data_IF_906188914054
#
_entry.id   IF_906188914054
#
_cell.length_a   1.000
_cell.length_b   1.000
_cell.length_c   1.000
_cell.angle_alpha   90.00
_cell.angle_beta   90.00
_cell.angle_gamma   90.00
#
_symmetry.space_group_name_H-M   'P 1'
#
loop_
_entity.id
_entity.type
_entity.pdbx_description
1 polymer ?
#
# COMPACT_ATOMS: atom_id res chain seq x y z
N UNK A 1 -20.26 8.44 17.30
CA UNK A 1 -19.53 9.65 18.22
C UNK A 1 -20.27 11.24 17.35
N UNK A 2 -19.97 10.45 16.31
CA UNK A 2 -20.38 11.94 14.96
C UNK A 2 -21.92 12.05 14.61
N UNK A 3 -22.40 10.48 14.96
CA UNK A 3 -23.90 10.63 14.07
C UNK A 3 -23.41 10.57 12.48
N UNK A 4 -22.67 10.27 12.23
CA UNK A 4 -22.22 10.48 10.42
C UNK A 4 -22.99 8.98 9.99
N UNK A 5 -23.25 8.50 8.13
CA UNK A 5 -23.34 7.82 7.64
C UNK A 5 -22.12 6.31 8.00
N UNK A 6 -22.61 5.62 8.37
CA UNK A 6 -22.20 4.01 8.13
C UNK A 6 -22.18 3.52 7.19
N UNK A 7 -20.42 2.69 6.51
CA UNK A 7 -20.11 2.20 4.93
C UNK A 7 -20.49 0.76 5.39
N UNK A 8 -20.14 0.10 4.29
CA UNK A 8 -20.19 -1.59 4.42
C UNK A 8 -18.70 -1.71 4.05
N UNK A 9 -17.96 -2.78 4.21
CA UNK A 9 -16.94 -3.67 4.01
C UNK A 9 -16.20 -2.52 2.53
N UNK A 10 -16.91 -3.41 1.55
CA UNK A 10 -17.01 -3.13 0.35
C UNK A 10 -16.49 -1.29 -0.42
N UNK A 11 -17.66 -0.58 0.08
CA UNK A 11 -17.51 0.86 0.12
C UNK A 11 -16.37 1.13 0.64
N UNK A 12 -15.93 0.88 2.12
CA UNK A 12 -14.71 1.78 2.44
C UNK A 12 -13.54 0.97 1.84
N UNK A 13 -13.64 -0.37 1.43
CA UNK A 13 -12.32 -0.91 0.24
C UNK A 13 -12.14 0.02 -0.94
N UNK A 14 -13.28 0.58 -1.60
CA UNK A 14 -13.46 1.95 -2.76
C UNK A 14 -12.58 2.32 -2.22
N UNK A 15 -12.93 3.44 -1.09
CA UNK A 15 -12.05 4.56 -0.37
C UNK A 15 -10.86 4.42 0.33
N UNK A 16 -10.27 3.00 -0.19
CA UNK A 16 -8.78 3.09 0.33
C UNK A 16 -7.71 2.96 -0.52
N UNK A 17 -6.59 3.27 -0.12
CA UNK A 17 -5.58 3.77 -1.29
C UNK A 17 -4.95 5.12 -1.70
N UNK A 18 -5.94 5.92 -1.07
CA UNK A 18 -4.87 7.78 -1.28
C UNK A 18 -4.71 8.27 0.13
N UNK A 19 -4.83 7.31 1.75
CA UNK A 19 -4.31 7.93 2.42
C UNK A 19 -5.48 8.22 3.58
N UNK A 20 -4.93 8.44 4.87
CA UNK A 20 -6.40 8.60 5.45
C UNK A 20 -7.20 9.78 5.65
N UNK A 21 -6.23 10.93 5.52
CA UNK A 21 -7.03 12.00 5.52
C UNK A 21 -7.86 11.80 4.36
N UNK A 22 -7.69 11.54 3.06
CA UNK A 22 -8.14 11.39 1.85
C UNK A 22 -9.77 10.39 2.01
N UNK A 23 -9.14 9.24 2.44
CA UNK A 23 -10.41 8.12 3.68
C UNK A 23 -11.21 8.71 4.15
N UNK A 24 -10.98 9.24 5.08
CA UNK A 24 -11.86 10.37 5.91
C UNK A 24 -13.24 11.32 5.04
N UNK A 25 -12.35 12.18 4.05
CA UNK A 25 -12.81 13.11 3.85
C UNK A 25 -13.79 12.29 2.40
N UNK A 26 -13.62 11.61 1.71
CA UNK A 26 -14.70 10.64 1.16
C UNK A 26 -15.80 10.00 2.01
N UNK A 27 -15.61 10.08 3.60
CA UNK A 27 -16.34 9.27 4.07
C UNK A 27 -17.26 9.76 5.22
N UNK A 28 -16.81 11.35 5.13
CA UNK A 28 -18.19 12.29 5.87
C UNK A 28 -19.13 12.73 4.48
N UNK A 29 -20.29 13.38 5.36
CA UNK A 29 -21.35 14.00 3.65
C UNK A 29 -20.62 14.77 3.34
N UNK A 30 -20.40 15.42 2.40
CA UNK A 30 -20.72 16.31 1.67
C UNK A 30 -21.27 17.39 1.65
N UNK A 31 -19.75 18.70 2.00
CA UNK A 31 -20.01 19.62 2.72
C UNK A 31 -19.97 19.86 3.94
N UNK A 32 -19.44 18.69 4.99
CA UNK A 32 -19.01 18.70 6.24
C UNK A 32 -18.15 20.05 6.57
N UNK A 33 -18.11 20.53 7.79
CA UNK A 33 -17.56 21.73 7.79
C UNK A 33 -16.05 21.24 8.65
N UNK A 34 -14.94 21.70 8.26
CA UNK A 34 -13.62 21.65 7.99
C UNK A 34 -13.16 21.65 9.48
N UNK A 35 -13.83 22.20 10.41
CA UNK A 35 -13.54 21.78 11.95
C UNK A 35 -14.05 20.72 12.39
N UNK A 36 -15.21 20.31 11.71
CA UNK A 36 -15.65 18.79 12.35
C UNK A 36 -14.76 17.48 11.48
N UNK A 37 -14.87 17.93 10.14
CA UNK A 37 -13.72 16.72 9.07
C UNK A 37 -12.21 16.56 10.35
N UNK A 38 -11.98 17.83 10.65
CA UNK A 38 -11.00 17.73 11.36
C UNK A 38 -10.78 16.61 12.96
N UNK A 39 -11.75 16.85 13.34
CA UNK A 39 -11.89 16.33 14.72
C UNK A 39 -12.31 14.87 13.95
N UNK A 40 -13.27 13.76 13.49
CA UNK A 40 -13.89 13.09 12.67
C UNK A 40 -11.71 12.43 12.41
N UNK A 41 -11.03 13.00 11.78
CA UNK A 41 -9.80 12.43 11.06
C UNK A 41 -9.10 12.22 12.41
N UNK A 42 -8.91 13.36 13.87
CA UNK A 42 -8.16 12.98 14.45
C UNK A 42 -8.93 11.51 15.57
N UNK A 43 -9.80 11.67 15.52
CA UNK A 43 -10.52 10.51 16.38
C UNK A 43 -10.57 9.37 15.82
N UNK A 44 -10.24 9.45 14.15
CA UNK A 44 -9.89 8.15 13.59
C UNK A 44 -8.54 7.95 13.32
N UNK A 45 -7.55 8.49 13.60
CA UNK A 45 -6.42 8.47 13.54
C UNK A 45 -5.60 7.70 15.32
N UNK A 46 -6.46 8.63 15.82
CA UNK A 46 -6.48 7.95 17.59
C UNK A 46 -7.13 6.10 17.88
N UNK A 47 -7.90 5.94 17.20
CA UNK A 47 -8.37 4.64 17.33
C UNK A 47 -7.88 3.67 16.36
N UNK A 48 -7.14 3.90 15.16
CA UNK A 48 -7.09 3.62 14.37
C UNK A 48 -4.94 3.03 14.60
N UNK A 49 -4.29 3.81 15.69
CA UNK A 49 -3.17 3.33 16.39
C UNK A 49 -3.15 1.75 17.57
N UNK A 50 -4.62 2.07 18.13
CA UNK A 50 -4.40 1.11 18.77
C UNK A 50 -5.24 -0.20 17.72
N UNK A 51 -6.23 -0.66 17.09
CA UNK A 51 -6.57 -1.27 16.43
C UNK A 51 -6.09 -1.45 14.68
N UNK A 52 -5.11 -1.03 14.41
CA UNK A 52 -3.82 -0.99 12.62
C UNK A 52 -4.19 -2.43 12.43
N UNK A 53 -3.77 -3.65 14.00
CA UNK A 53 -3.65 -4.86 13.86
C UNK A 53 -5.11 -5.98 13.67
N UNK A 54 -6.06 -5.42 13.90
CA UNK A 54 -6.97 -6.26 14.61
C UNK A 54 -7.55 -6.74 12.85
N UNK A 55 -8.01 -8.08 13.18
CA UNK A 55 -8.27 -8.87 11.63
C UNK A 55 -7.21 -8.38 10.65
N UNK A 56 -6.02 -8.06 10.82
CA UNK A 56 -4.69 -8.19 9.80
C UNK A 56 -3.94 -9.67 9.91
N UNK A 57 -3.81 -9.67 8.70
CA UNK A 57 -3.00 -11.12 8.25
C UNK A 57 -2.20 -10.82 6.83
N UNK A 58 -1.00 -11.93 6.75
CA UNK A 58 -0.34 -11.46 5.70
C UNK A 58 -1.39 -12.50 4.55
N UNK A 59 -1.32 -12.06 3.51
CA UNK A 59 -2.26 -12.63 2.40
C UNK A 59 -1.21 -14.11 2.04
N UNK A 60 -2.58 -15.19 1.48
CA UNK A 60 -1.84 -16.55 1.50
C UNK A 60 -0.72 -16.65 0.46
N UNK A 61 0.52 -17.20 1.04
CA UNK A 61 1.81 -17.43 0.47
C UNK A 61 2.85 -16.58 0.69
N UNK A 62 2.46 -15.13 0.60
CA UNK A 62 3.62 -13.98 0.94
C UNK A 62 4.83 -14.15 1.55
N UNK A 63 4.35 -14.70 2.94
CA UNK A 63 5.59 -14.70 3.60
C UNK A 63 6.67 -15.73 2.84
N UNK A 64 6.06 -17.01 1.90
CA UNK A 64 6.83 -17.85 1.28
C UNK A 64 7.40 -17.06 0.35
N UNK A 65 6.53 -16.34 -0.81
CA UNK A 65 7.11 -15.54 -1.64
C UNK A 65 8.16 -14.72 -1.51
N UNK A 66 7.89 -14.00 -0.49
CA UNK A 66 9.51 -13.24 0.02
C UNK A 66 10.52 -13.93 0.64
N UNK A 67 10.09 -14.77 1.41
CA UNK A 67 11.53 -15.82 1.82
C UNK A 67 12.18 -16.57 0.69
N UNK A 68 11.33 -16.89 -0.78
CA UNK A 68 12.15 -17.66 -2.17
C UNK A 68 12.73 -16.19 -2.34
N UNK A 69 12.61 -15.11 -2.86
CA UNK A 69 12.63 -13.87 -2.97
C UNK A 69 14.29 -13.39 -2.47
N UNK A 70 14.33 -13.26 -1.56
CA UNK A 70 15.21 -13.00 -0.38
C UNK A 70 16.77 -14.37 -0.70
N UNK A 71 16.06 -15.11 -0.47
CA UNK A 71 16.80 -16.75 -0.77
C UNK A 71 17.22 -16.54 -1.99
N UNK A 72 16.71 -16.08 -3.16
CA UNK A 72 17.21 -15.34 -4.63
C UNK A 72 18.52 -14.23 -4.73
N UNK A 73 18.27 -13.63 -3.41
CA UNK A 73 19.37 -12.51 -3.72
C UNK A 73 18.94 -11.22 -3.74
N UNK A 74 17.16 -11.22 -3.78
CA UNK A 74 16.54 -10.03 -4.35
C UNK A 74 15.83 -9.26 -3.30
N UNK A 75 16.32 -8.07 -3.04
CA UNK A 75 15.84 -6.89 -1.50
C UNK A 75 14.36 -6.44 -2.10
N UNK A 76 14.20 -6.59 -1.20
CA UNK A 76 12.86 -6.11 -0.64
C UNK A 76 12.47 -5.18 0.06
N UNK A 77 11.39 -4.05 -0.39
CA UNK A 77 11.08 -2.60 0.18
C UNK A 77 9.78 -2.71 0.14
N UNK A 78 9.20 -2.22 1.03
CA UNK A 78 7.84 -1.74 1.61
C UNK A 78 7.27 0.09 1.31
N UNK A 79 6.89 0.08 0.56
CA UNK A 79 5.77 1.95 0.36
C UNK A 79 4.64 1.87 0.29
N UNK A 80 3.92 3.05 1.03
CA UNK A 80 2.83 2.75 1.71
C UNK A 80 2.40 3.93 1.53
N UNK A 81 0.93 4.31 1.12
CA UNK A 81 0.33 5.34 2.00
C UNK A 81 -0.13 4.94 3.04
N UNK A 82 -0.60 4.07 3.49
CA UNK A 82 -0.62 3.86 5.14
C UNK A 82 0.10 4.55 6.09
N UNK A 83 -0.28 5.42 7.40
CA UNK A 83 0.91 5.62 8.45
C UNK A 83 1.75 5.12 8.88
N UNK A 84 3.02 5.63 8.64
CA UNK A 84 4.34 4.93 8.88
C UNK A 84 4.22 4.26 10.09
N UNK A 85 3.92 4.92 11.50
CA UNK A 85 4.10 3.97 12.45
C UNK A 85 3.48 2.71 12.19
N UNK A 86 1.66 2.97 11.78
CA UNK A 86 1.23 1.39 11.09
C UNK A 86 2.26 0.85 10.36
N UNK A 87 2.72 1.15 9.37
CA UNK A 87 3.71 -0.39 8.82
C UNK A 87 4.82 -0.75 9.55
N UNK A 88 4.99 0.11 10.57
CA UNK A 88 6.44 -0.15 12.03
C UNK A 88 5.86 -1.34 12.18
N UNK A 89 4.36 -1.15 12.58
CA UNK A 89 3.99 -2.53 13.60
C UNK A 89 3.57 -3.43 12.49
N UNK A 90 3.39 -3.41 11.32
CA UNK A 90 2.94 -4.40 10.05
C UNK A 90 3.99 -5.38 10.13
N UNK A 91 5.58 -4.49 10.01
CA UNK A 91 6.61 -5.14 9.72
C UNK A 91 6.98 -5.99 11.06
N UNK A 92 7.27 -5.38 11.98
CA UNK A 92 7.33 -6.59 12.86
C UNK A 92 6.51 -7.12 13.16
N UNK A 93 5.08 -7.59 13.23
CA UNK A 93 4.49 -8.14 13.93
C UNK A 93 4.25 -9.35 12.85
N UNK A 94 4.27 -8.89 11.52
CA UNK A 94 3.91 -10.07 10.62
C UNK A 94 5.27 -10.50 9.91
N UNK A 95 6.37 -9.60 9.80
CA UNK A 95 7.61 -9.79 8.65
C UNK A 95 8.49 -9.32 9.29
N UNK A 96 8.77 -9.83 10.32
CA UNK A 96 9.96 -9.72 10.95
C UNK A 96 11.21 -10.03 10.50
N UNK A 97 12.35 -9.21 9.98
CA UNK A 97 13.53 -9.21 8.92
C UNK A 97 13.73 -9.73 8.09
N UNK A 98 12.04 -9.54 6.85
CA UNK A 98 11.70 -9.70 5.42
C UNK A 98 11.67 -8.94 4.70
N UNK A 99 12.20 -7.71 5.24
CA UNK A 99 12.33 -6.32 4.30
C UNK A 99 13.10 -5.56 4.22
N UNK A 100 14.20 -5.34 3.47
CA UNK A 100 15.43 -4.47 3.70
C UNK A 100 14.88 -2.98 3.97
N UNK A 101 14.03 -2.06 3.81
CA UNK A 101 13.30 -1.30 4.17
C UNK A 101 11.91 -1.54 4.13
N UNK A 102 11.33 -0.17 4.56
CA UNK A 102 9.62 -0.61 5.36
C UNK A 102 9.54 1.18 5.44
N UNK A 103 8.49 1.64 4.27
CA UNK A 103 8.54 2.78 4.26
C UNK A 103 6.51 3.44 4.22
N UNK A 104 6.25 4.04 5.60
CA UNK A 104 4.70 4.47 5.30
C UNK A 104 4.53 5.84 4.86
N UNK A 105 3.43 6.54 5.21
CA UNK A 105 3.46 7.97 4.65
C UNK A 105 3.72 9.14 5.83
N UNK A 106 4.51 9.50 5.56
CA UNK A 106 4.97 10.80 6.51
C UNK A 106 4.98 12.23 5.68
N UNK A 107 4.94 13.23 6.75
CA UNK A 107 4.67 14.42 6.26
C UNK A 107 6.08 15.29 5.87
N UNK A 108 6.98 14.54 5.57
CA UNK A 108 7.98 15.06 5.12
C UNK A 108 8.37 14.48 3.40
N UNK A 109 7.82 13.89 3.02
CA UNK A 109 7.72 13.23 1.72
C UNK A 109 6.45 13.49 0.90
N UNK A 110 6.09 13.07 -0.14
CA UNK A 110 5.11 13.23 -1.19
C UNK A 110 4.52 11.46 -0.71
N UNK A 111 3.08 11.56 -1.16
CA UNK A 111 2.82 10.14 -1.26
C UNK A 111 2.31 9.67 -2.64
N UNK A 112 2.09 8.39 -2.58
CA UNK A 112 2.01 7.79 -4.24
C UNK A 112 0.16 8.20 -4.39
N UNK A 113 0.22 8.68 -5.98
CA UNK A 113 1.11 8.17 -6.84
C UNK A 113 2.89 8.74 -7.00
N UNK A 114 2.91 9.60 -6.34
CA UNK A 114 4.38 10.66 -6.44
C UNK A 114 5.70 9.69 -6.41
N UNK A 115 6.46 9.47 -7.26
CA UNK A 115 7.85 8.85 -7.31
C UNK A 115 8.72 8.97 -5.92
N UNK A 116 8.68 10.09 -5.60
CA UNK A 116 9.44 10.51 -4.32
C UNK A 116 9.79 9.63 -3.35
N UNK A 117 8.41 8.37 -2.80
CA UNK A 117 9.23 8.10 -1.64
C UNK A 117 9.56 6.47 -2.03
N UNK A 118 9.22 6.04 -3.28
CA UNK A 118 9.64 5.08 -4.34
C UNK A 118 11.46 5.16 -4.13
N UNK A 119 11.74 5.99 -4.90
CA UNK A 119 13.28 6.54 -5.36
C UNK A 119 13.87 7.06 -3.75
N UNK A 120 13.47 7.34 -2.69
CA UNK A 120 13.45 7.64 -1.44
C UNK A 120 13.85 6.09 -0.73
N UNK A 121 13.05 4.96 -0.83
CA UNK A 121 12.94 3.23 -0.57
C UNK A 121 14.37 2.77 -0.98
N UNK A 122 14.02 3.04 -2.64
CA UNK A 122 15.31 2.34 -3.33
C UNK A 122 16.58 3.13 -3.04
N UNK A 123 17.25 4.22 -2.94
CA UNK A 123 18.20 4.70 -2.25
C UNK A 123 18.77 4.04 -0.90
N UNK A 124 17.66 4.10 0.06
CA UNK A 124 17.81 2.87 0.93
C UNK A 124 18.63 1.74 1.16
N UNK A 125 18.04 1.16 0.22
CA UNK A 125 18.36 -0.36 -0.11
C UNK A 125 19.84 -0.76 -1.09
N UNK A 126 20.07 0.78 -1.61
CA UNK A 126 20.91 0.80 -2.47
C UNK A 126 20.74 0.01 -4.04
N UNK A 127 19.61 0.14 -4.68
CA UNK A 127 19.47 -0.41 -6.07
C UNK A 127 19.28 1.06 -6.89
N UNK A 128 18.88 0.79 -8.13
CA UNK A 128 18.27 1.75 -8.88
C UNK A 128 16.74 1.35 -9.35
N UNK A 129 16.35 2.00 -9.98
CA UNK A 129 14.94 1.95 -10.68
C UNK A 129 14.55 1.05 -11.80
N UNK A 130 15.88 1.31 -12.53
CA UNK A 130 15.76 -0.03 -13.85
C UNK A 130 16.20 -1.24 -13.32
N UNK A 131 16.65 -1.56 -12.13
CA UNK A 131 17.15 -2.62 -11.79
C UNK A 131 15.81 -3.36 -10.70
N UNK A 132 15.25 -2.81 -10.53
CA UNK A 132 13.82 -2.80 -9.34
C UNK A 132 12.70 -3.22 -10.36
N UNK A 133 11.90 -3.95 -9.61
CA UNK A 133 10.21 -3.90 -9.74
C UNK A 133 9.44 -3.40 -9.12
N UNK A 134 8.17 -2.94 -9.55
CA UNK A 134 6.76 -2.40 -8.35
C UNK A 134 5.78 -3.23 -8.00
N UNK A 135 5.46 -3.68 -7.14
CA UNK A 135 4.11 -4.82 -6.87
C UNK A 135 3.27 -4.12 -6.45
N UNK A 136 1.95 -3.90 -7.04
CA UNK A 136 1.07 -3.17 -6.24
C UNK A 136 -0.79 -4.07 -6.30
N UNK A 137 -1.46 -3.59 -6.17
CA UNK A 137 -2.86 -3.82 -6.14
C UNK A 137 -3.70 -2.80 -6.47
N UNK A 138 -3.53 -1.35 -7.09
CA UNK A 138 -4.28 -0.71 -7.09
C UNK A 138 -3.83 0.12 -8.05
N UNK A 139 -4.98 0.90 -9.00
CA UNK A 139 -4.44 2.28 -9.91
C UNK A 139 -3.44 3.23 -9.39
N UNK A 140 -3.53 3.18 -8.31
CA UNK A 140 -2.09 4.06 -7.81
C UNK A 140 -0.89 3.47 -7.65
N UNK A 141 -0.94 2.22 -7.25
CA UNK A 141 0.44 1.70 -7.50
C UNK A 141 0.95 1.59 -8.86
N UNK A 142 0.33 1.30 -9.68
CA UNK A 142 0.21 1.46 -11.19
C UNK A 142 1.12 2.63 -12.01
N UNK A 143 0.17 3.63 -11.28
CA UNK A 143 0.53 5.31 -11.31
C UNK A 143 1.86 5.62 -10.70
N UNK A 144 2.47 4.92 -10.15
CA UNK A 144 3.21 5.02 -9.08
C UNK A 144 4.51 4.05 -9.98
N UNK A 145 4.42 2.96 -10.14
CA UNK A 145 5.29 2.52 -11.02
C UNK A 145 5.83 3.03 -12.19
N UNK A 146 4.93 3.94 -12.91
CA UNK A 146 5.15 4.35 -14.02
C UNK A 146 6.22 6.11 -13.79
N UNK A 147 5.08 6.57 -12.85
CA UNK A 147 6.09 7.91 -11.76
C UNK A 147 7.56 7.16 -11.37
N UNK A 148 7.71 6.22 -11.33
CA UNK A 148 9.27 5.89 -10.54
C UNK A 148 9.97 5.64 -11.68
N UNK A 149 9.49 5.20 -12.99
CA UNK A 149 9.71 4.69 -13.86
C UNK A 149 10.69 2.76 -13.87
N UNK A 150 9.63 2.53 -13.53
CA UNK A 150 9.75 0.80 -13.05
C UNK A 150 8.38 0.15 -13.76
N UNK A 151 8.97 -1.29 -13.85
CA UNK A 151 7.95 -2.27 -14.40
C UNK A 151 7.12 -2.26 -13.35
N UNK A 152 6.06 -3.08 -13.51
CA UNK A 152 4.95 -3.03 -12.55
C UNK A 152 3.90 -4.59 -12.84
N UNK A 153 4.43 -5.37 -11.78
CA UNK A 153 3.29 -6.43 -11.48
C UNK A 153 2.02 -6.01 -10.87
N UNK A 154 0.96 -5.84 -11.63
CA UNK A 154 -0.48 -5.98 -10.29
C UNK A 154 -0.86 -7.26 -10.14
N UNK A 155 -1.34 -7.30 -8.65
CA UNK A 155 -1.70 -8.54 -8.27
C UNK A 155 -3.49 -8.52 -7.87
N UNK A 156 -4.19 -9.62 -8.10
CA UNK A 156 -5.53 -9.66 -8.16
C UNK A 156 -6.22 -10.14 -6.97
N UNK A 157 -5.20 -10.24 -5.85
CA UNK A 157 -5.97 -10.45 -4.78
C UNK A 157 -6.01 -9.64 -3.48
N UNK A 158 -5.71 -8.25 -4.05
CA UNK A 158 -5.08 -7.16 -3.38
C UNK A 158 -7.02 -6.27 -3.49
N UNK A 159 -6.81 -5.16 -3.12
CA UNK A 159 -8.22 -4.04 -3.20
C UNK A 159 -9.17 -3.79 -4.53
N UNK A 160 -8.19 -3.90 -5.67
CA UNK A 160 -8.86 -4.00 -6.70
C UNK A 160 -9.09 -5.25 -7.63
N UNK A 161 -10.23 -4.95 -8.37
CA UNK A 161 -10.33 -6.27 -9.54
C UNK A 161 -9.57 -5.95 -10.35
N UNK A 162 -9.64 -7.26 -11.25
CA UNK A 162 -8.66 -7.06 -12.86
C UNK A 162 -9.01 -6.35 -13.58
N UNK A 163 -10.41 -5.70 -13.60
CA UNK A 163 -10.84 -4.97 -14.85
C UNK A 163 -10.20 -3.58 -14.19
N UNK A 164 -10.33 -3.13 -13.23
CA UNK A 164 -9.90 -1.75 -12.67
C UNK A 164 -8.43 -1.95 -12.96
N UNK A 165 -7.78 -2.71 -12.85
CA UNK A 165 -6.39 -2.77 -12.81
C UNK A 165 -5.47 -2.86 -14.40
N UNK A 166 -6.69 -3.46 -15.11
CA UNK A 166 -6.51 -3.42 -16.59
C UNK A 166 -6.77 -1.68 -17.38
N UNK A 167 -7.50 -1.23 -16.43
CA UNK A 167 -8.44 -0.18 -17.06
C UNK A 167 -7.11 1.73 -16.41
N UNK A 168 -6.25 1.18 -15.68
CA UNK A 168 -5.62 1.87 -15.37
C UNK A 168 -3.77 1.74 -15.91
N UNK A 169 -4.27 0.25 -17.02
CA UNK A 169 -2.69 0.64 -17.78
C UNK A 169 -1.96 -0.67 -17.31
N UNK A 170 -2.39 -1.48 -16.32
CA UNK A 170 -1.49 -2.80 -15.72
C UNK A 170 -1.42 -4.10 -17.31
N UNK A 171 0.10 -4.35 -17.40
CA UNK A 171 0.28 -5.23 -17.89
C UNK A 171 0.64 -6.26 -18.08
N UNK A 172 0.91 -6.41 -16.59
CA UNK A 172 1.63 -7.66 -16.26
C UNK A 172 0.72 -8.33 -14.45
N UNK A 173 -0.17 -9.10 -15.06
CA UNK A 173 -1.17 -9.49 -14.08
C UNK A 173 -0.64 -11.25 -13.26
N UNK A 174 -0.63 -11.21 -11.66
CA UNK A 174 -0.59 -12.33 -11.36
C UNK A 174 -1.81 -12.20 -10.10
N UNK A 175 -1.96 -14.15 -10.38
CA UNK A 175 -3.39 -14.06 -9.34
C UNK A 175 -2.69 -14.81 -7.91
N UNK A 176 -1.18 -15.07 -8.20
CA UNK A 176 -1.20 -15.98 -6.83
C UNK A 176 0.21 -15.35 -6.55
N UNK A 177 0.71 -15.42 -5.34
CA UNK A 177 2.07 -15.35 -5.04
C UNK A 177 3.48 -15.98 -5.68
N UNK A 178 3.08 -17.01 -5.81
CA UNK A 178 3.79 -17.98 -6.84
C UNK A 178 3.60 -17.86 -8.33
N UNK A 179 3.12 -17.37 -8.65
CA UNK A 179 2.83 -16.82 -10.46
C UNK A 179 3.79 -15.20 -10.36
N UNK A 180 3.78 -14.46 -8.99
CA UNK A 180 4.67 -13.16 -8.74
C UNK A 180 5.97 -13.83 -8.47
N UNK A 181 6.45 -14.70 -7.61
CA UNK A 181 7.52 -14.65 -7.67
C UNK A 181 8.05 -15.03 -8.54
N UNK A 182 7.49 -16.07 -9.70
CA UNK A 182 8.13 -16.83 -11.34
C UNK A 182 8.21 -15.41 -12.42
N UNK A 183 7.68 -14.44 -12.03
CA UNK A 183 7.56 -13.37 -12.78
C UNK A 183 8.46 -12.36 -12.62
N UNK A 184 8.89 -12.37 -11.08
CA UNK A 184 9.97 -11.67 -10.58
C UNK A 184 11.49 -12.11 -11.10
N UNK A 185 11.49 -13.82 -10.74
CA UNK A 185 12.59 -14.52 -11.30
C UNK A 185 13.46 -15.05 -12.58
N UNK A 186 12.31 -14.23 -13.47
CA UNK A 186 12.77 -14.59 -15.04
C UNK A 186 14.17 -13.83 -15.51
#
# INVERSE_FOLDING_TARGET
QFNMPTYTVDEVRQMVGNGVAKLIRDAVPKGTDEAIYQRVLACFKEHYADHSLDNTAPYPGILNAIDTLRAAGVKCAVVSNKPDFAIADLMSNFFPGRFDFALGQRDDLKRKPDAEPVHYALAQIGVDPQDAVYIGDSEVDVATARNSGMPCISVTWGFRDKDTLLAAGATTLCDTAEEMVKEILK
#
